data_IF_013222009658
#
_entry.id   IF_013222009658
#
_cell.length_a   1.000
_cell.length_b   1.000
_cell.length_c   1.000
_cell.angle_alpha   90.00
_cell.angle_beta   90.00
_cell.angle_gamma   90.00
#
_symmetry.space_group_name_H-M   'P 1'
#
loop_
_entity.id
_entity.type
_entity.pdbx_description
1 polymer ?
#
# COMPACT_ATOMS: atom_id res chain seq x y z
N UNK A 1 16.98 -13.21 -16.08
CA UNK A 1 17.11 -12.51 -14.47
C UNK A 1 17.39 -11.01 -14.69
N UNK A 2 16.40 -10.02 -13.84
CA UNK A 2 16.18 -9.21 -14.05
C UNK A 2 17.29 -8.46 -12.77
N UNK A 3 18.82 -8.59 -13.11
CA UNK A 3 19.80 -8.05 -12.26
C UNK A 3 19.82 -6.54 -11.77
N UNK A 4 20.22 -5.63 -11.42
CA UNK A 4 20.65 -4.39 -10.95
C UNK A 4 19.41 -3.08 -11.46
N UNK A 5 17.88 -3.79 -11.80
CA UNK A 5 17.17 -2.91 -11.54
C UNK A 5 16.83 -2.11 -10.48
N UNK A 6 17.08 -0.64 -10.60
CA UNK A 6 17.17 0.47 -9.54
C UNK A 6 15.64 0.50 -9.19
N UNK A 7 14.75 -0.68 -9.11
CA UNK A 7 13.57 -0.75 -8.23
C UNK A 7 13.46 -0.33 -7.07
N UNK A 8 12.84 1.38 -6.81
CA UNK A 8 12.66 1.90 -5.82
C UNK A 8 11.06 2.39 -5.75
N UNK A 9 10.50 2.26 -4.53
CA UNK A 9 9.03 2.65 -4.29
C UNK A 9 9.62 3.87 -3.69
N UNK A 10 10.41 4.04 -3.52
CA UNK A 10 11.07 5.80 -2.78
C UNK A 10 10.63 6.80 -3.85
N UNK A 11 10.97 6.28 -5.08
CA UNK A 11 10.61 7.45 -6.21
C UNK A 11 9.13 7.62 -6.16
N UNK A 12 7.93 6.36 -6.19
CA UNK A 12 6.93 6.29 -6.19
C UNK A 12 6.06 7.82 -5.08
N UNK A 13 7.01 7.72 -3.58
CA UNK A 13 6.39 8.90 -3.00
C UNK A 13 6.55 10.09 -3.18
N UNK A 14 7.40 10.43 -3.76
CA UNK A 14 7.38 11.61 -5.10
C UNK A 14 6.35 12.25 -5.46
N UNK A 15 5.47 11.56 -6.47
CA UNK A 15 4.09 12.19 -6.79
C UNK A 15 3.25 12.27 -5.87
N UNK A 16 3.17 11.13 -4.55
CA UNK A 16 2.22 11.72 -3.35
C UNK A 16 2.18 12.81 -2.96
N UNK A 17 3.82 13.04 -2.33
CA UNK A 17 4.17 14.18 -1.74
C UNK A 17 3.40 15.65 -2.44
N UNK A 18 3.90 15.30 -3.74
CA UNK A 18 3.44 16.59 -5.08
C UNK A 18 2.05 16.98 -5.10
N UNK A 19 1.11 15.56 -5.05
CA UNK A 19 -0.29 15.84 -5.16
C UNK A 19 -0.92 16.41 -3.74
N UNK A 20 -0.11 15.84 -2.54
CA UNK A 20 -0.40 16.51 -1.17
C UNK A 20 -0.48 17.81 -0.96
N UNK A 21 0.94 18.25 -1.64
CA UNK A 21 1.26 19.73 -2.14
C UNK A 21 0.22 20.41 -3.18
N UNK A 22 -0.04 20.02 -3.93
CA UNK A 22 -0.68 20.63 -4.71
C UNK A 22 -2.46 21.39 -4.86
N UNK A 23 -2.87 19.93 -4.14
CA UNK A 23 -4.41 19.79 -3.51
C UNK A 23 -4.27 19.32 -2.24
N UNK A 24 -4.19 18.06 -2.01
CA UNK A 24 -3.93 17.06 -1.11
C UNK A 24 -5.86 16.83 -0.58
N UNK A 25 -6.41 16.62 -1.64
CA UNK A 25 -7.47 15.93 -1.23
C UNK A 25 -7.45 14.76 -0.86
N UNK A 26 -8.34 14.34 0.77
CA UNK A 26 -7.96 12.64 0.94
C UNK A 26 -8.70 11.41 -0.15
N UNK A 27 -9.47 11.84 -0.74
CA UNK A 27 -9.94 10.67 -1.58
C UNK A 27 -8.65 10.60 -2.65
N UNK A 28 -7.98 11.11 -3.36
CA UNK A 28 -6.94 11.51 -4.11
C UNK A 28 -5.51 10.49 -3.37
N UNK A 29 -5.51 11.51 -2.31
CA UNK A 29 -4.29 10.78 -1.57
C UNK A 29 -4.67 9.15 -1.38
N UNK A 30 -5.99 9.14 -1.25
CA UNK A 30 -5.78 7.72 -0.22
C UNK A 30 -5.90 6.31 -1.87
N UNK A 31 -6.30 6.99 -3.13
CA UNK A 31 -6.09 6.46 -4.72
C UNK A 31 -4.64 6.40 -4.66
N UNK A 32 -3.83 7.48 -4.58
CA UNK A 32 -2.57 7.23 -5.18
C UNK A 32 -1.78 5.99 -4.31
N UNK A 33 -1.96 6.11 -2.96
CA UNK A 33 -1.60 5.10 -1.54
C UNK A 33 -1.79 3.60 -1.66
N UNK A 34 -3.15 3.86 -2.24
CA UNK A 34 -3.35 2.16 -2.44
C UNK A 34 -2.76 1.91 -3.88
N UNK A 35 -3.13 2.50 -4.87
CA UNK A 35 -2.36 2.72 -6.02
C UNK A 35 -0.66 1.94 -6.08
N UNK A 36 0.15 3.00 -5.22
CA UNK A 36 1.16 2.58 -5.11
C UNK A 36 1.40 1.17 -4.08
N UNK A 37 0.31 1.00 -3.69
CA UNK A 37 0.84 -0.46 -2.52
C UNK A 37 0.30 -1.86 -3.81
N UNK A 38 -0.73 -1.66 -4.54
CA UNK A 38 -0.89 -2.49 -5.61
C UNK A 38 0.05 -2.81 -6.51
N UNK A 39 0.74 -1.81 -7.55
CA UNK A 39 2.03 -2.04 -7.61
C UNK A 39 3.18 -2.50 -6.94
N UNK A 40 3.55 -1.54 -5.84
CA UNK A 40 4.68 -2.37 -5.39
C UNK A 40 3.97 -4.11 -4.88
N UNK A 41 2.93 -4.43 -4.20
CA UNK A 41 2.76 -6.12 -3.92
C UNK A 41 3.05 -6.45 -5.46
N UNK A 42 2.25 -6.35 -6.47
CA UNK A 42 2.20 -6.92 -7.77
C UNK A 42 3.67 -6.84 -8.48
N UNK A 43 4.17 -6.25 -8.18
CA UNK A 43 5.62 -5.69 -8.75
C UNK A 43 6.45 -7.39 -8.06
N UNK A 44 6.40 -7.01 -6.76
CA UNK A 44 6.73 -8.03 -5.55
C UNK A 44 6.75 -9.24 -6.14
N UNK A 45 5.58 -9.42 -6.31
CA UNK A 45 5.19 -11.10 -6.40
C UNK A 45 5.55 -11.62 -7.91
N UNK A 46 5.23 -10.75 -8.81
CA UNK A 46 6.37 -11.39 -10.09
C UNK A 46 7.52 -11.86 -10.00
N UNK A 47 8.18 -10.81 -9.77
CA UNK A 47 9.72 -11.12 -9.94
C UNK A 47 10.68 -11.75 -8.73
N UNK A 48 10.05 -12.07 -7.62
CA UNK A 48 10.07 -12.94 -6.57
C UNK A 48 11.49 -11.54 -5.94
N UNK A 49 10.92 -10.31 -5.74
CA UNK A 49 11.80 -9.61 -4.92
C UNK A 49 12.14 -10.28 -3.21
N UNK A 50 13.29 -10.15 -2.82
CA UNK A 50 13.84 -10.38 -1.41
C UNK A 50 14.41 -9.66 -0.45
N UNK A 51 13.47 -8.26 -0.58
CA UNK A 51 14.16 -6.99 -0.22
C UNK A 51 13.07 -6.11 1.04
N UNK A 52 13.72 -6.16 2.30
CA UNK A 52 12.97 -6.28 3.84
C UNK A 52 12.77 -4.68 3.82
N UNK A 53 13.72 -4.19 3.18
CA UNK A 53 13.50 -2.21 3.40
C UNK A 53 12.54 -1.98 2.20
N UNK A 54 12.05 -3.04 1.11
CA UNK A 54 10.80 -2.54 0.12
C UNK A 54 9.85 -3.00 0.76
N UNK A 55 9.72 -3.94 1.59
CA UNK A 55 8.31 -4.51 2.12
C UNK A 55 8.09 -4.15 3.68
N UNK A 56 9.42 -3.62 4.34
CA UNK A 56 9.09 -2.67 5.29
C UNK A 56 8.51 -0.83 4.39
N UNK A 57 8.44 0.06 3.50
CA UNK A 57 8.47 0.57 2.66
C UNK A 57 7.14 0.42 2.27
N UNK A 58 6.56 -0.55 2.06
CA UNK A 58 5.36 -1.03 1.56
C UNK A 58 4.20 -1.03 2.56
N UNK A 59 4.30 -1.78 3.66
CA UNK A 59 3.85 -1.93 4.64
C UNK A 59 3.40 0.01 5.87
N UNK A 60 4.68 0.15 5.57
CA UNK A 60 4.39 1.72 5.90
C UNK A 60 3.30 2.65 5.13
N UNK A 61 3.28 2.18 3.72
CA UNK A 61 2.40 2.88 2.70
C UNK A 61 1.19 2.36 2.95
N UNK A 62 0.74 1.39 3.23
CA UNK A 62 -0.27 0.14 3.64
C UNK A 62 -1.09 0.62 4.71
N UNK A 63 -0.47 1.18 6.05
CA UNK A 63 -0.70 1.69 6.92
C UNK A 63 -1.59 3.20 6.58
N UNK A 64 -0.70 3.90 5.92
CA UNK A 64 -0.87 5.05 5.54
C UNK A 64 -2.02 5.39 4.60
N UNK A 65 -2.42 4.38 4.03
CA UNK A 65 -3.90 4.41 3.07
C UNK A 65 -4.68 4.25 4.08
N UNK A 66 -4.36 2.70 4.86
CA UNK A 66 -5.86 2.76 5.84
C UNK A 66 -6.61 4.14 6.66
N UNK A 67 -5.45 4.48 7.18
CA UNK A 67 -5.53 5.79 8.09
C UNK A 67 -6.23 6.87 7.16
N UNK A 68 -5.62 7.12 6.03
CA UNK A 68 -6.49 8.02 4.75
C UNK A 68 -7.93 7.80 4.87
N UNK A 69 -7.90 6.58 4.37
CA UNK A 69 -9.39 6.09 4.11
C UNK A 69 -10.35 6.15 5.48
N UNK A 70 -9.95 6.26 6.68
CA UNK A 70 -10.87 6.02 7.42
C UNK A 70 -11.22 7.47 7.69
N UNK A 71 -10.49 8.53 7.10
CA UNK A 71 -10.77 10.16 7.07
C UNK A 71 -12.24 10.29 5.96
N UNK A 72 -12.75 9.59 4.80
CA UNK A 72 -13.27 9.48 3.71
C UNK A 72 -15.04 9.04 4.13
N UNK A 73 -15.70 9.85 3.26
CA UNK A 73 -16.88 8.87 3.70
C UNK A 73 -17.44 7.61 3.34
N UNK A 74 -18.06 7.10 3.72
CA UNK A 74 -18.57 5.50 4.00
C UNK A 74 -18.70 5.22 2.35
N UNK A 75 -18.79 5.35 1.64
CA UNK A 75 -19.63 5.02 0.24
C UNK A 75 -17.95 5.23 -0.71
N UNK A 76 -17.16 5.59 0.23
CA UNK A 76 -15.80 5.99 -0.43
C UNK A 76 -14.86 4.61 -0.25
N UNK A 77 -15.10 4.36 0.61
CA UNK A 77 -14.13 3.57 1.87
C UNK A 77 -13.72 1.82 1.13
N UNK A 78 -15.07 1.47 1.11
CA UNK A 78 -15.08 0.33 1.04
C UNK A 78 -14.23 -0.85 -0.28
N UNK A 79 -14.43 0.20 -1.12
CA UNK A 79 -13.53 0.21 -3.05
C UNK A 79 -12.21 -0.07 -2.84
N UNK A 80 -11.66 1.10 -1.69
CA UNK A 80 -10.59 0.99 -1.54
C UNK A 80 -9.94 -0.16 -0.47
N UNK A 81 -10.99 -0.27 -0.03
CA UNK A 81 -10.31 -1.39 1.54
C UNK A 81 -10.20 -2.81 0.51
N UNK A 82 -10.99 -3.05 -0.82
CA UNK A 82 -11.22 -4.04 -1.54
C UNK A 82 -10.09 -4.58 -2.24
N UNK A 83 -9.39 -3.23 -2.34
CA UNK A 83 -8.02 -3.72 -2.95
C UNK A 83 -7.03 -3.46 -1.92
N UNK A 84 -6.94 -2.84 -1.18
CA UNK A 84 -5.90 -3.34 -0.33
C UNK A 84 -5.95 -4.94 0.65
N UNK A 85 -7.35 -5.21 0.74
CA UNK A 85 -7.34 -6.74 1.38
C UNK A 85 -6.91 -7.54 -0.02
N UNK A 86 -7.10 -7.16 -1.23
CA UNK A 86 -6.27 -7.84 -2.77
C UNK A 86 -4.77 -7.79 -2.55
N UNK A 87 -4.33 -6.86 -2.24
CA UNK A 87 -3.18 -6.47 -1.31
C UNK A 87 -2.34 -7.22 -0.70
N UNK A 88 -3.00 -6.90 0.38
CA UNK A 88 -2.38 -8.34 1.59
C UNK A 88 -2.61 -9.96 1.22
N UNK A 89 -3.78 -10.41 0.84
CA UNK A 89 -3.79 -11.61 0.47
C UNK A 89 -2.44 -11.96 -0.33
N UNK A 90 -2.10 -11.12 -1.57
CA UNK A 90 -0.94 -11.47 -2.44
C UNK A 90 0.46 -11.12 -1.55
N UNK A 91 0.66 -10.10 -0.66
CA UNK A 91 1.69 -10.23 0.05
C UNK A 91 2.00 -11.28 1.15
N UNK A 92 0.94 -11.90 1.50
CA UNK A 92 1.22 -13.45 2.25
C UNK A 92 2.32 -14.72 1.18
N UNK A 93 2.34 -13.91 -0.07
CA UNK A 93 3.08 -15.28 -0.58
C UNK A 93 4.41 -14.44 -0.52
N UNK A 94 4.87 -13.84 0.27
CA UNK A 94 6.56 -12.66 -0.01
C UNK A 94 7.42 -13.40 0.82
N UNK A 95 6.92 -13.93 1.97
CA UNK A 95 7.54 -14.26 3.21
C UNK A 95 7.73 -12.92 4.67
N UNK A 96 9.04 -12.83 5.61
CA UNK A 96 9.05 -11.86 6.25
C UNK A 96 8.33 -11.30 7.17
N UNK A 97 6.75 -11.85 7.17
CA UNK A 97 5.79 -11.87 8.03
C UNK A 97 4.63 -10.54 7.58
N UNK A 98 5.05 -9.86 6.15
CA UNK A 98 4.41 -8.37 5.44
C UNK A 98 3.02 -9.04 5.29
N UNK A 99 2.87 -10.02 5.04
CA UNK A 99 0.81 -10.77 5.44
C UNK A 99 0.62 -10.07 6.17
N UNK A 100 1.09 -10.71 7.51
CA UNK A 100 0.53 -11.19 8.85
C UNK A 100 0.75 -9.76 9.92
N UNK A 101 1.43 -8.65 9.45
CA UNK A 101 1.75 -6.85 9.31
C UNK A 101 0.50 -6.33 9.18
N UNK A 102 0.26 -6.90 7.53
CA UNK A 102 -0.83 -6.34 6.85
C UNK A 102 -2.28 -6.83 7.97
N UNK A 103 -2.24 -8.17 8.10
CA UNK A 103 -3.80 -8.39 8.54
C UNK A 103 -3.71 -7.63 9.84
N UNK A 104 -2.94 -7.84 10.70
CA UNK A 104 -2.50 -7.06 11.92
C UNK A 104 -3.43 -5.39 11.89
N UNK A 105 -3.20 -4.47 10.89
CA UNK A 105 -3.04 -3.18 10.25
C UNK A 105 -4.46 -3.68 10.31
N UNK A 106 -5.12 -4.38 8.77
CA UNK A 106 -6.67 -4.39 8.31
C UNK A 106 -7.48 -4.75 9.63
N UNK A 107 -7.00 -5.47 10.27
CA UNK A 107 -7.92 -5.71 11.83
C UNK A 107 -7.56 -4.43 12.22
N UNK A 108 -6.80 -3.22 12.87
CA UNK A 108 -6.93 -2.78 13.72
C UNK A 108 -7.59 -1.38 13.09
N UNK A 109 -7.37 -1.05 11.53
CA UNK A 109 -8.63 0.19 10.66
C UNK A 109 -9.40 -0.33 10.12
N UNK A 110 -9.58 -1.75 10.05
CA UNK A 110 -10.77 -2.22 9.06
C UNK A 110 -12.37 -2.39 10.04
N UNK A 111 -12.54 -1.97 11.17
CA UNK A 111 -13.68 -2.13 11.84
C UNK A 111 -14.15 -1.14 11.98
N UNK A 112 -14.96 -0.33 11.39
CA UNK A 112 -16.30 0.72 11.64
C UNK A 112 -17.38 -0.37 12.53
N UNK A 113 -17.29 -0.23 14.25
CA UNK A 113 -18.51 -1.22 14.85
C UNK A 113 -19.83 -1.81 13.38
#
# INVERSE_FOLDING_TARGET
>A
MFKNQDTSVAKAKKPIADYKKAIGLAEGLAELMVFYCERAAGFSHEVGLQDEGYFYALVRMFEQALKTIASLADAQRQPLWDRLDNVRSTCHNFGYGVGDDMDDLLAEYGTDE
#
